data_IF_372654660075
#
_entry.id   IF_372654660075
#
_cell.length_a   1.000
_cell.length_b   1.000
_cell.length_c   1.000
_cell.angle_alpha   90.00
_cell.angle_beta   90.00
_cell.angle_gamma   90.00
#
_symmetry.space_group_name_H-M   'P 1'
#
loop_
_entity.id
_entity.type
_entity.pdbx_description
1 polymer ?
#
# COMPACT_ATOMS: atom_id res chain seq x y z
N UNK A 1 -15.28 0.04 -8.43
CA UNK A 1 -15.49 0.77 -7.18
C UNK A 1 -14.06 1.04 -6.69
N UNK A 2 -13.61 2.72 -6.76
CA UNK A 2 -12.98 2.63 -5.81
C UNK A 2 -13.16 2.96 -4.28
N UNK A 3 -12.25 2.70 -3.84
CA UNK A 3 -12.30 2.55 -2.11
C UNK A 3 -11.15 3.66 -1.49
N UNK A 4 -11.73 4.92 -0.77
CA UNK A 4 -10.66 5.64 -0.27
C UNK A 4 -11.22 6.68 0.58
N UNK A 5 -10.15 7.28 1.51
CA UNK A 5 -10.42 8.21 3.00
C UNK A 5 -10.70 9.39 2.35
N UNK A 6 -11.45 10.31 2.95
CA UNK A 6 -11.28 11.59 3.35
C UNK A 6 -10.53 12.64 2.85
N UNK A 7 -9.52 11.96 3.06
CA UNK A 7 -7.79 12.82 2.51
C UNK A 7 -8.48 13.84 1.40
N UNK A 8 -7.91 15.06 1.67
CA UNK A 8 -8.22 16.47 0.60
C UNK A 8 -7.28 15.57 -0.80
N UNK A 9 -6.41 14.90 -1.34
CA UNK A 9 -6.17 14.56 -2.50
C UNK A 9 -6.90 13.80 -3.31
N UNK A 10 -7.89 13.01 -2.75
CA UNK A 10 -9.24 12.45 -2.88
C UNK A 10 -10.32 12.72 -3.19
N UNK A 11 -10.68 13.90 -2.60
CA UNK A 11 -12.06 15.00 -2.45
C UNK A 11 -11.22 15.98 -3.69
N UNK A 12 -10.11 16.40 -4.22
CA UNK A 12 -10.07 17.15 -5.25
C UNK A 12 -11.19 17.12 -6.68
N UNK A 13 -11.26 18.17 -7.13
CA UNK A 13 -11.90 17.60 -8.72
C UNK A 13 -11.20 16.92 -9.70
N UNK A 14 -9.95 16.79 -9.66
CA UNK A 14 -8.82 16.05 -10.75
C UNK A 14 -8.58 14.83 -10.44
N UNK A 15 -9.38 14.00 -9.26
CA UNK A 15 -9.26 12.95 -8.76
C UNK A 15 -10.91 12.29 -9.22
N UNK A 16 -11.50 13.29 -9.16
CA UNK A 16 -13.44 12.50 -9.22
C UNK A 16 -13.28 12.45 -10.83
N UNK A 17 -12.90 13.89 -11.69
CA UNK A 17 -12.94 13.56 -13.14
C UNK A 17 -12.27 12.33 -13.91
N UNK A 18 -11.50 11.74 -12.86
CA UNK A 18 -10.11 10.90 -12.97
C UNK A 18 -11.58 9.47 -13.28
N UNK A 19 -11.92 9.22 -11.96
CA UNK A 19 -13.14 8.42 -11.93
C UNK A 19 -13.90 8.30 -12.91
N UNK A 20 -14.69 9.45 -13.16
CA UNK A 20 -15.46 9.30 -14.10
C UNK A 20 -15.25 9.07 -15.34
N UNK A 21 -14.00 9.64 -15.94
CA UNK A 21 -13.13 8.90 -17.25
C UNK A 21 -12.97 7.64 -17.36
N UNK A 22 -12.86 7.34 -16.45
CA UNK A 22 -12.69 5.63 -16.85
C UNK A 22 -13.47 5.04 -16.00
N UNK A 23 -14.63 5.38 -15.97
CA UNK A 23 -15.85 4.74 -15.45
C UNK A 23 -15.59 3.90 -14.10
N UNK A 24 -14.71 4.43 -12.72
CA UNK A 24 -15.18 3.79 -11.87
C UNK A 24 -15.79 4.52 -11.04
N UNK A 25 -16.62 3.55 -10.02
CA UNK A 25 -17.62 4.21 -9.24
C UNK A 25 -16.59 4.61 -7.82
N UNK A 26 -17.31 5.58 -7.05
CA UNK A 26 -16.57 6.57 -6.48
C UNK A 26 -16.88 5.51 -5.14
N UNK A 27 -16.27 5.18 -4.43
CA UNK A 27 -16.43 4.67 -2.67
C UNK A 27 -15.93 5.53 -1.39
N UNK A 28 -15.96 6.55 -1.11
CA UNK A 28 -15.85 7.17 0.03
C UNK A 28 -15.85 6.66 1.40
N UNK A 29 -14.94 6.47 2.69
CA UNK A 29 -15.36 6.09 3.90
C UNK A 29 -16.24 7.33 4.15
N UNK A 30 -16.65 6.71 6.04
CA UNK A 30 -17.12 7.78 6.70
C UNK A 30 -16.14 8.78 7.00
N UNK A 31 -16.52 9.61 7.57
CA UNK A 31 -15.78 10.47 8.77
C UNK A 31 -14.94 9.15 9.98
N UNK A 32 -13.67 10.21 10.22
CA UNK A 32 -13.62 9.33 11.17
C UNK A 32 -14.04 7.86 11.78
N UNK A 33 -13.44 7.27 10.54
CA UNK A 33 -13.75 5.86 10.62
C UNK A 33 -12.42 4.89 10.16
N UNK A 34 -11.71 4.80 10.70
CA UNK A 34 -9.96 4.40 10.83
C UNK A 34 -10.28 3.10 9.91
N UNK A 35 -11.02 1.95 10.80
CA UNK A 35 -11.21 0.37 10.56
C UNK A 35 -11.66 0.41 8.65
N UNK A 36 -12.31 1.07 8.02
CA UNK A 36 -12.30 1.49 7.16
C UNK A 36 -11.05 1.55 5.95
N UNK A 37 -10.07 1.71 6.42
CA UNK A 37 -8.60 1.91 6.00
C UNK A 37 -8.05 0.67 6.25
N UNK A 38 -8.44 -0.09 7.25
CA UNK A 38 -7.54 -1.22 7.95
C UNK A 38 -6.70 -1.72 7.10
N UNK A 39 -7.23 -2.28 5.79
CA UNK A 39 -6.30 -3.12 4.76
C UNK A 39 -4.78 -2.65 4.27
N UNK A 40 -5.04 -0.94 3.95
CA UNK A 40 -4.01 0.26 3.83
C UNK A 40 -3.32 0.39 4.58
N UNK A 41 -3.58 0.89 6.11
CA UNK A 41 -2.80 0.67 6.73
C UNK A 41 -1.88 -0.53 7.28
N UNK A 42 -2.57 -2.06 7.28
CA UNK A 42 -2.12 -2.87 7.03
C UNK A 42 -0.55 -3.20 6.69
N UNK A 43 -1.45 -2.87 5.19
CA UNK A 43 0.05 -2.32 3.60
C UNK A 43 1.20 -1.71 4.15
N UNK A 44 0.63 -0.23 4.66
CA UNK A 44 1.82 0.56 5.26
C UNK A 44 2.62 0.01 6.29
N UNK A 45 1.98 -0.71 7.46
CA UNK A 45 2.96 -0.89 8.45
C UNK A 45 3.71 -2.02 7.71
N UNK A 46 3.60 -3.02 7.38
CA UNK A 46 4.79 -3.84 6.18
C UNK A 46 5.95 -3.08 6.12
N UNK A 47 5.25 -2.03 5.12
CA UNK A 47 7.00 -0.84 4.43
C UNK A 47 7.12 -0.21 5.55
N UNK A 48 6.70 0.34 7.14
CA UNK A 48 7.22 0.62 8.02
C UNK A 48 8.08 0.00 8.78
N UNK A 49 7.71 -1.69 9.13
CA UNK A 49 8.64 -2.62 9.08
C UNK A 49 9.99 -2.90 8.42
N UNK A 50 9.63 -3.36 6.74
CA UNK A 50 11.17 -3.48 6.14
C UNK A 50 11.47 -2.22 6.27
N UNK A 51 11.22 -1.04 6.06
CA UNK A 51 11.87 0.48 6.49
C UNK A 51 12.80 0.38 7.63
N UNK A 52 12.01 -0.21 8.83
CA UNK A 52 12.99 -0.17 9.92
C UNK A 52 14.09 -0.90 9.46
N UNK A 53 13.82 -2.57 9.02
CA UNK A 53 15.14 -3.37 9.56
C UNK A 53 16.05 -2.95 8.52
N UNK A 54 15.53 -2.21 7.20
CA UNK A 54 16.13 -1.79 6.39
C UNK A 54 17.55 -1.06 6.84
N UNK A 55 16.91 -0.20 7.50
CA UNK A 55 17.92 1.72 8.08
C UNK A 55 18.51 0.69 9.49
N UNK A 56 18.19 0.00 10.39
CA UNK A 56 18.87 -1.12 11.38
C UNK A 56 20.23 -1.67 10.94
N UNK A 57 20.33 -2.30 9.54
CA UNK A 57 20.94 -2.99 8.93
C UNK A 57 22.14 -2.12 8.40
N UNK A 58 21.55 -0.75 7.10
CA UNK A 58 22.20 -0.25 6.94
C UNK A 58 22.27 1.39 7.15
N UNK A 59 22.64 2.23 7.93
CA UNK A 59 22.22 3.29 8.04
C UNK A 59 22.34 4.15 6.65
N UNK A 60 21.78 4.66 5.95
CA UNK A 60 22.05 5.74 4.96
C UNK A 60 22.44 6.80 5.32
N UNK A 61 23.86 7.48 5.11
CA UNK A 61 25.09 8.36 5.46
C UNK A 61 24.90 9.88 4.82
N UNK A 62 23.81 9.71 3.30
CA UNK A 62 23.24 10.99 2.64
C UNK A 62 21.89 10.24 1.97
N UNK A 63 21.82 11.47 1.18
CA UNK A 63 20.32 11.68 0.50
C UNK A 63 19.93 10.24 -0.09
N UNK A 64 20.93 10.38 -1.45
CA UNK A 64 21.38 9.26 -2.53
C UNK A 64 20.45 7.81 -2.03
N UNK A 65 21.67 7.56 -0.81
CA UNK A 65 21.30 6.26 0.05
C UNK A 65 19.99 6.01 0.79
N UNK A 66 19.52 7.41 1.32
CA UNK A 66 18.16 7.47 2.18
C UNK A 66 17.07 7.05 0.72
N UNK A 67 17.04 8.05 -0.13
CA UNK A 67 16.09 7.40 -1.64
C UNK A 67 16.53 6.06 -1.60
N UNK A 68 17.50 5.44 -2.18
CA UNK A 68 17.69 4.04 -2.36
C UNK A 68 17.08 3.05 -1.07
N UNK A 69 17.26 3.71 0.10
CA UNK A 69 16.87 2.87 0.63
C UNK A 69 15.45 2.48 0.93
N UNK A 70 14.41 3.71 0.47
CA UNK A 70 12.91 4.29 0.24
C UNK A 70 13.00 3.18 -0.36
N UNK A 71 13.21 3.46 -2.19
CA UNK A 71 13.38 2.13 -3.09
C UNK A 71 13.13 1.00 -2.83
N UNK A 72 14.22 0.51 -2.72
CA UNK A 72 14.46 -1.21 -2.04
C UNK A 72 13.48 -1.49 -0.94
N UNK A 73 12.87 -0.75 -0.44
CA UNK A 73 11.91 -1.00 0.76
C UNK A 73 10.64 -1.41 0.40
N UNK A 74 10.42 -0.59 -0.44
CA UNK A 74 8.96 -0.48 -1.21
C UNK A 74 9.13 -1.27 -2.23
N UNK A 75 10.23 -1.74 -3.25
CA UNK A 75 10.05 -3.46 -3.71
C UNK A 75 10.41 -4.45 -2.91
N UNK A 76 10.94 -4.25 -1.36
CA UNK A 76 10.72 -5.58 -0.71
C UNK A 76 9.58 -6.29 -0.51
N UNK A 77 8.91 -4.84 -0.09
CA UNK A 77 7.08 -4.76 0.87
C UNK A 77 6.67 -5.08 -0.38
N UNK A 78 6.18 -4.86 -1.65
CA UNK A 78 5.76 -5.47 -2.60
C UNK A 78 5.84 -6.54 -2.91
N UNK A 79 6.88 -7.36 -3.38
CA UNK A 79 7.48 -8.88 -3.09
C UNK A 79 6.79 -9.59 -2.00
N UNK A 80 6.79 -9.18 -0.89
CA UNK A 80 6.49 -9.73 0.32
C UNK A 80 4.80 -9.86 0.57
N UNK A 81 4.20 -8.59 0.60
CA UNK A 81 3.04 -8.70 0.42
C UNK A 81 1.73 -9.25 -0.52
N UNK A 82 2.55 -9.71 -1.78
CA UNK A 82 2.15 -10.68 -2.78
C UNK A 82 2.46 -12.19 -2.56
N UNK A 83 3.31 -12.37 -2.00
CA UNK A 83 4.17 -14.05 -1.78
C UNK A 83 3.73 -14.23 -0.31
N UNK A 84 3.72 -13.55 0.52
CA UNK A 84 3.68 -14.30 1.56
C UNK A 84 1.97 -14.73 2.25
N UNK A 85 2.27 -16.04 2.29
CA UNK A 85 0.96 -16.60 3.03
C UNK A 85 0.34 -16.34 3.96
N UNK A 86 -1.11 -16.01 3.92
CA UNK A 86 -2.15 -15.52 4.85
C UNK A 86 -2.64 -16.77 5.54
N UNK A 87 -2.90 -16.76 6.74
CA UNK A 87 -2.98 -17.71 8.18
C UNK A 87 -4.17 -17.40 7.46
N UNK A 88 -5.02 -16.89 7.56
CA UNK A 88 -6.74 -17.04 6.90
C UNK A 88 -7.00 -17.51 6.09
N UNK A 89 -6.37 -17.38 5.02
CA UNK A 89 -6.83 -18.12 3.46
C UNK A 89 -5.53 -18.92 3.17
N UNK A 90 -4.89 -19.02 4.17
CA UNK A 90 -3.64 -20.43 3.81
C UNK A 90 -3.20 -20.79 2.25
N UNK A 91 -3.46 -19.32 1.46
CA UNK A 91 -2.81 -18.64 0.36
C UNK A 91 -2.52 -17.32 0.13
N UNK A 92 -1.20 -16.90 -0.89
CA UNK A 92 -0.53 -15.72 -1.10
C UNK A 92 -1.48 -15.21 -2.06
N UNK A 93 -1.70 -13.92 -1.99
CA UNK A 93 -2.19 -13.39 -2.59
C UNK A 93 -2.17 -13.35 -4.55
N UNK A 94 -0.80 -13.70 -4.31
CA UNK A 94 -0.42 -14.07 -5.65
C UNK A 94 -0.76 -15.04 -6.14
N UNK A 95 -1.22 -16.12 -5.28
CA UNK A 95 -1.62 -17.49 -5.85
C UNK A 95 -3.21 -16.75 -6.25
N UNK A 96 -3.86 -16.35 -5.22
CA UNK A 96 -5.27 -15.89 -5.63
C UNK A 96 -5.50 -15.15 -6.84
N UNK A 97 -4.54 -14.02 -6.99
CA UNK A 97 -4.75 -14.18 -7.81
C UNK A 97 -4.32 -14.40 -9.78
N UNK A 98 -3.20 -14.89 -9.95
CA UNK A 98 -2.51 -15.33 -10.91
C UNK A 98 -2.50 -17.02 -10.94
N UNK A 99 -3.08 -17.52 -9.71
CA UNK A 99 -2.92 -18.98 -10.10
C UNK A 99 -1.55 -19.68 -9.69
N UNK A 100 -0.34 -19.02 -9.59
CA UNK A 100 1.22 -19.12 -9.79
C UNK A 100 1.40 -18.38 -8.38
N UNK A 101 2.91 -18.30 -7.97
CA UNK A 101 4.15 -17.79 -7.51
C UNK A 101 4.82 -17.29 -7.96
#
# INVERSE_FOLDING_TARGET
KCIRDIGGDFVGAAFQEMLQRFGIEDGPTTSRNPTANAICERMQQAVANILRISTHATLPQNEEQANACVDNTLVATQHDIRCAVSRATEVSPGIMVFQRD
#
